data_IF_013099085159
#
_entry.id   IF_013099085159
#
_cell.length_a   1.000
_cell.length_b   1.000
_cell.length_c   1.000
_cell.angle_alpha   90.00
_cell.angle_beta   90.00
_cell.angle_gamma   90.00
#
_symmetry.space_group_name_H-M   'P 1'
#
loop_
_entity.id
_entity.type
_entity.pdbx_description
1 polymer ?
#
# COMPACT_ATOMS: atom_id res chain seq x y z
N UNK A 1 10.41 10.98 -18.04
CA UNK A 1 9.52 10.39 -16.16
C UNK A 1 9.87 9.10 -16.02
N UNK A 2 11.10 8.55 -15.43
CA UNK A 2 11.37 7.15 -15.13
C UNK A 2 10.37 6.57 -14.68
N UNK A 3 9.65 5.25 -15.15
CA UNK A 3 8.53 4.82 -14.69
C UNK A 3 8.70 3.51 -14.15
N UNK A 4 9.68 3.73 -13.00
CA UNK A 4 10.09 2.84 -12.18
C UNK A 4 8.96 2.22 -11.12
N UNK A 5 8.73 0.90 -11.28
CA UNK A 5 8.06 -0.09 -9.85
C UNK A 5 8.96 -0.62 -8.98
N UNK A 6 8.41 -0.30 -7.53
CA UNK A 6 9.10 -1.07 -6.49
C UNK A 6 8.41 -1.72 -5.82
N UNK A 7 8.75 -3.30 -5.61
CA UNK A 7 7.30 -4.21 -4.79
C UNK A 7 7.75 -4.23 -3.54
N UNK A 8 6.60 -4.00 -2.88
CA UNK A 8 6.52 -4.02 -1.39
C UNK A 8 5.99 -5.46 -0.87
N UNK A 9 6.75 -6.06 0.06
CA UNK A 9 5.96 -7.77 0.40
C UNK A 9 5.51 -7.26 1.71
N UNK A 10 4.26 -7.10 2.48
CA UNK A 10 3.90 -7.08 3.93
C UNK A 10 3.48 -8.42 4.42
N UNK A 11 4.54 -8.90 5.22
CA UNK A 11 4.55 -10.25 6.06
C UNK A 11 3.14 -10.70 6.48
N UNK A 12 2.88 -11.61 6.67
CA UNK A 12 1.61 -12.10 7.52
C UNK A 12 1.76 -11.66 8.92
N UNK A 13 0.94 -11.19 9.32
CA UNK A 13 0.71 -10.82 11.05
C UNK A 13 0.94 -11.78 11.79
N UNK A 14 0.20 -13.27 11.72
CA UNK A 14 0.67 -14.55 12.21
C UNK A 14 0.85 -15.92 11.15
N UNK A 15 2.26 -16.08 11.33
CA UNK A 15 2.98 -16.24 10.35
C UNK A 15 2.30 -18.45 10.32
N UNK A 16 1.72 -18.97 9.06
CA UNK A 16 1.40 -20.00 9.10
C UNK A 16 2.36 -20.57 7.89
N UNK A 17 2.70 -22.04 7.85
CA UNK A 17 3.59 -22.64 6.79
C UNK A 17 2.97 -22.88 5.55
N UNK A 18 1.62 -22.12 5.36
CA UNK A 18 1.37 -22.23 3.64
C UNK A 18 1.56 -20.86 3.35
N UNK A 19 1.33 -19.49 4.38
CA UNK A 19 1.31 -18.22 4.12
C UNK A 19 3.02 -18.05 3.67
N UNK A 20 3.84 -18.93 4.68
CA UNK A 20 5.32 -18.50 4.59
C UNK A 20 6.02 -19.30 3.05
N UNK A 21 5.23 -20.13 2.81
CA UNK A 21 5.16 -20.53 1.17
C UNK A 21 5.12 -20.02 0.23
N UNK A 22 3.96 -19.20 0.35
CA UNK A 22 3.69 -17.97 -0.49
C UNK A 22 4.21 -17.27 -0.73
N UNK A 23 4.61 -16.86 0.67
CA UNK A 23 5.79 -15.22 0.38
C UNK A 23 6.84 -15.71 -0.06
N UNK A 24 7.81 -16.84 0.05
CA UNK A 24 8.96 -17.22 -0.19
C UNK A 24 8.66 -17.67 -1.58
N UNK A 25 7.77 -18.03 -1.95
CA UNK A 25 7.55 -18.40 -3.36
C UNK A 25 7.71 -17.33 -4.65
N UNK A 26 6.39 -16.04 -3.97
CA UNK A 26 7.35 -14.90 -4.52
C UNK A 26 8.01 -14.13 -4.56
N UNK A 27 8.93 -14.06 -3.82
CA UNK A 27 10.28 -13.62 -3.49
C UNK A 27 11.13 -14.39 -4.47
N UNK A 28 11.10 -15.69 -4.51
CA UNK A 28 12.10 -15.95 -5.43
C UNK A 28 11.65 -16.25 -6.87
N UNK A 29 10.04 -15.84 -7.57
CA UNK A 29 9.59 -15.81 -8.57
C UNK A 29 10.06 -13.89 -8.93
N UNK A 30 10.32 -13.24 -8.12
CA UNK A 30 10.93 -11.68 -8.34
C UNK A 30 12.30 -12.00 -9.05
N UNK A 31 13.11 -12.82 -8.37
CA UNK A 31 14.60 -13.02 -9.37
C UNK A 31 14.70 -13.31 -10.88
N UNK A 32 13.22 -13.44 -11.20
CA UNK A 32 13.33 -13.03 -12.98
C UNK A 32 13.74 -11.72 -13.24
N UNK A 33 13.09 -10.61 -12.67
CA UNK A 33 13.05 -8.99 -12.45
C UNK A 33 14.24 -8.25 -11.33
N UNK A 34 15.12 -8.82 -11.44
CA UNK A 34 16.55 -8.33 -10.96
C UNK A 34 17.09 -7.35 -10.74
N UNK A 35 16.19 -6.27 -11.75
CA UNK A 35 16.18 -4.64 -11.63
C UNK A 35 15.25 -4.14 -10.66
N UNK A 36 14.24 -4.88 -10.63
CA UNK A 36 12.80 -4.39 -9.53
C UNK A 36 13.64 -4.12 -8.09
N UNK A 37 13.62 -3.18 -7.50
CA UNK A 37 13.66 -2.94 -6.00
C UNK A 37 12.75 -3.72 -4.81
N UNK A 38 12.71 -4.44 -4.12
CA UNK A 38 11.84 -4.91 -3.00
C UNK A 38 12.26 -4.72 -1.60
N UNK A 39 11.21 -4.45 -1.56
CA UNK A 39 11.30 -4.12 -0.11
C UNK A 39 9.96 -5.01 0.73
N UNK A 40 10.97 -5.95 1.88
CA UNK A 40 9.76 -6.64 2.58
C UNK A 40 9.90 -5.85 4.15
N UNK A 41 8.23 -5.71 4.52
CA UNK A 41 7.89 -5.41 5.58
C UNK A 41 7.49 -6.48 6.26
N UNK A 42 7.43 -5.80 8.16
CA UNK A 42 6.27 -6.87 8.75
C UNK A 42 5.47 -6.30 8.27
N UNK A 43 3.99 -6.82 8.90
CA UNK A 43 2.30 -6.94 8.98
C UNK A 43 2.24 -5.51 8.61
N UNK A 44 1.80 -4.64 7.49
CA UNK A 44 1.85 -3.38 7.17
C UNK A 44 0.79 -2.99 8.26
N UNK A 45 -0.54 -3.38 9.24
CA UNK A 45 -1.02 -2.60 9.78
C UNK A 45 -0.61 -2.54 11.48
N UNK A 46 -0.12 -3.15 11.39
CA UNK A 46 0.88 -3.30 13.08
C UNK A 46 2.53 -2.59 13.08
N UNK A 47 2.69 -1.57 11.67
CA UNK A 47 3.87 -1.30 11.66
C UNK A 47 3.63 -0.03 12.34
N UNK A 48 4.84 0.83 13.07
CA UNK A 48 4.91 1.47 14.22
C UNK A 48 4.88 2.80 13.31
N UNK A 49 3.81 3.86 13.55
CA UNK A 49 4.05 5.48 13.71
C UNK A 49 5.37 5.85 13.35
N UNK A 50 6.39 6.09 13.84
CA UNK A 50 7.38 6.01 14.40
C UNK A 50 8.86 5.23 14.14
N UNK A 51 8.11 4.32 13.31
CA UNK A 51 9.35 2.98 13.10
C UNK A 51 10.25 3.27 12.19
N UNK A 52 10.72 1.67 11.50
CA UNK A 52 11.34 2.25 10.24
C UNK A 52 10.67 1.72 8.78
N UNK A 53 9.80 1.45 9.18
CA UNK A 53 8.40 0.92 7.92
C UNK A 53 7.97 1.88 7.03
N UNK A 54 7.53 2.72 7.69
CA UNK A 54 6.74 3.98 6.96
C UNK A 54 7.50 4.80 6.77
N UNK A 55 8.36 5.54 7.36
CA UNK A 55 9.63 6.00 6.71
C UNK A 55 10.64 5.78 5.32
N UNK A 56 10.55 4.27 5.04
CA UNK A 56 10.90 3.54 4.20
C UNK A 56 9.88 3.79 3.08
N UNK A 57 8.61 3.36 3.36
CA UNK A 57 7.52 3.26 2.21
C UNK A 57 7.20 5.22 1.90
N UNK A 58 7.39 5.50 2.64
CA UNK A 58 7.74 7.03 2.08
C UNK A 58 8.66 7.64 1.32
N UNK A 59 9.61 6.88 1.77
CA UNK A 59 10.66 7.68 0.75
C UNK A 59 11.11 6.70 -0.53
N UNK A 60 9.96 6.17 -0.89
CA UNK A 60 9.65 5.21 -2.02
C UNK A 60 9.01 6.34 -3.06
N UNK A 61 9.82 6.90 -4.09
CA UNK A 61 9.17 8.20 -4.86
C UNK A 61 8.43 7.25 -6.03
N UNK A 62 8.73 6.56 -6.71
CA UNK A 62 8.03 5.20 -7.74
C UNK A 62 6.93 4.90 -7.89
N UNK A 63 6.31 4.18 -8.65
CA UNK A 63 5.25 3.16 -8.66
C UNK A 63 5.15 1.93 -7.48
N UNK A 64 4.34 1.79 -6.67
CA UNK A 64 4.31 0.83 -5.58
C UNK A 64 3.52 -0.10 -6.19
N UNK A 65 3.79 -1.79 -6.41
CA UNK A 65 3.38 -2.89 -6.18
C UNK A 65 3.24 -3.26 -5.03
N UNK A 66 1.79 -3.15 -3.77
CA UNK A 66 2.54 -4.06 -2.55
C UNK A 66 0.99 -4.85 -2.15
N UNK A 67 2.05 -6.01 -2.18
CA UNK A 67 1.81 -7.72 -1.88
C UNK A 67 1.33 -7.43 -0.60
N UNK A 68 -0.18 -7.48 0.41
CA UNK A 68 0.13 -7.56 1.17
C UNK A 68 -1.30 -8.89 1.86
N UNK A 69 -1.22 -9.42 3.31
CA UNK A 69 -2.16 -10.13 3.83
C UNK A 69 -3.33 -8.84 4.47
N UNK A 70 -4.18 -8.39 3.44
CA UNK A 70 -5.33 -7.02 3.82
C UNK A 70 -5.91 -6.73 2.88
N UNK A 71 -6.96 -6.30 2.98
CA UNK A 71 -7.77 -6.21 1.91
C UNK A 71 -7.00 -5.42 1.30
N UNK A 72 -7.36 -5.13 -0.48
CA UNK A 72 -6.26 -4.08 -1.22
C UNK A 72 -7.02 -2.90 -0.59
N UNK A 73 -8.31 -2.45 -0.51
CA UNK A 73 -8.19 -0.87 -0.27
C UNK A 73 -7.90 -0.87 1.64
N UNK A 74 -7.88 -1.70 2.67
CA UNK A 74 -7.72 -1.45 3.76
C UNK A 74 -5.86 -1.09 3.54
N UNK A 75 -5.52 -1.63 3.09
CA UNK A 75 -3.72 -1.87 2.67
C UNK A 75 -3.37 -0.37 2.17
N UNK A 76 -4.67 0.06 1.38
CA UNK A 76 -4.37 1.12 0.68
C UNK A 76 -4.30 2.76 1.90
N UNK A 77 -5.88 2.36 2.50
CA UNK A 77 -5.93 3.05 3.62
C UNK A 77 -4.71 3.57 4.98
N UNK A 78 -4.23 2.75 5.09
CA UNK A 78 -3.19 2.40 6.05
C UNK A 78 -2.40 3.04 5.45
N UNK A 79 -1.61 2.94 4.07
CA UNK A 79 -0.83 3.87 3.53
C UNK A 79 -0.91 4.89 3.31
N UNK A 80 -2.25 5.42 3.21
CA UNK A 80 -2.30 6.78 3.24
C UNK A 80 -2.30 7.70 4.55
N UNK A 81 -3.04 7.01 5.57
CA UNK A 81 -3.06 7.52 6.90
C UNK A 81 -1.91 7.96 7.72
N UNK A 82 -1.04 7.16 7.02
CA UNK A 82 0.48 6.74 7.58
C UNK A 82 1.64 8.04 6.65
N UNK A 83 1.00 8.73 5.62
CA UNK A 83 1.61 9.69 4.71
C UNK A 83 2.05 8.88 3.46
N UNK A 84 1.89 7.90 2.74
CA UNK A 84 2.66 7.21 1.87
C UNK A 84 1.26 7.79 0.91
N UNK A 85 1.82 8.75 0.01
CA UNK A 85 0.40 9.28 -0.83
C UNK A 85 0.64 8.60 -2.56
N UNK A 86 -0.13 8.79 -2.94
CA UNK A 86 -0.23 7.99 -4.27
C UNK A 86 -1.90 7.78 -4.50
N UNK A 87 -2.32 7.34 -5.94
CA UNK A 87 -3.05 6.80 -6.59
C UNK A 87 -3.15 5.18 -6.45
N UNK A 88 -4.71 4.99 -6.18
CA UNK A 88 -4.74 3.25 -5.88
C UNK A 88 -4.96 2.87 -7.39
N UNK A 89 -3.98 2.03 -8.22
CA UNK A 89 -4.38 1.26 -8.87
C UNK A 89 -5.03 0.29 -9.00
N UNK A 90 -5.60 -0.13 -10.52
CA UNK A 90 -6.78 -0.79 -10.51
C UNK A 90 -5.88 -2.12 -11.07
N UNK A 91 -6.60 -3.30 -10.68
CA UNK A 91 -5.70 -4.91 -11.15
C UNK A 91 -6.95 -5.90 -11.08
N UNK A 92 -6.84 -7.13 -11.84
CA UNK A 92 -7.59 -7.42 -12.08
C UNK A 92 -7.99 -8.84 -10.86
N UNK A 93 -7.05 -8.86 -10.03
CA UNK A 93 -7.14 -9.64 -8.83
C UNK A 93 -7.95 -8.59 -7.54
N UNK A 94 -8.35 -7.32 -7.84
CA UNK A 94 -9.52 -6.93 -7.11
C UNK A 94 -10.49 -6.91 -7.73
N UNK A 95 -11.65 -7.29 -7.06
CA UNK A 95 -12.61 -6.99 -7.53
C UNK A 95 -13.27 -5.17 -7.83
N UNK A 96 -14.05 -4.97 -8.70
CA UNK A 96 -14.55 -3.69 -9.16
C UNK A 96 -15.05 -2.92 -8.09
N UNK A 97 -15.91 -3.62 -6.91
CA UNK A 97 -16.67 -3.75 -5.86
C UNK A 97 -15.83 -3.22 -4.89
N UNK A 98 -14.42 -2.98 -4.56
CA UNK A 98 -13.49 -2.69 -3.70
C UNK A 98 -12.84 -1.61 -4.19
N UNK A 99 -12.87 -1.20 -4.95
CA UNK A 99 -12.11 -0.02 -5.83
C UNK A 99 -13.01 1.20 -6.06
N UNK A 100 -14.50 1.31 -6.30
CA UNK A 100 -15.53 1.97 -6.01
C UNK A 100 -15.74 2.77 -4.94
N UNK A 101 -15.56 4.10 -4.63
CA UNK A 101 -16.07 5.01 -3.44
C UNK A 101 -17.74 4.89 -3.04
N UNK A 102 -17.91 4.07 -1.70
CA UNK A 102 -19.40 4.21 -1.96
C UNK A 102 -20.15 5.17 -2.49
N UNK A 103 -21.00 5.05 -3.26
CA UNK A 103 -21.88 6.12 -3.76
C UNK A 103 -22.36 6.19 -2.32
N UNK A 104 -22.27 7.61 -1.99
CA UNK A 104 -23.04 8.46 -1.21
C UNK A 104 -24.94 8.25 -1.10
N UNK A 105 -25.48 7.58 0.41
CA UNK A 105 -26.78 7.65 0.05
C UNK A 105 -27.49 9.08 0.11
N UNK A 106 -27.71 9.56 -1.20
CA UNK A 106 -28.49 10.89 -1.26
C UNK A 106 -29.23 11.42 -0.26
N UNK A 107 -29.16 12.21 0.40
CA UNK A 107 -29.79 12.79 2.00
C UNK A 107 -31.02 13.01 1.43
N UNK A 108 -32.28 12.38 2.21
CA UNK A 108 -33.41 12.63 2.41
C UNK A 108 -32.95 13.44 3.59
N UNK A 109 -33.01 14.96 3.62
CA UNK A 109 -33.71 15.89 4.86
C UNK A 109 -34.49 15.39 5.85
N UNK A 110 -33.94 15.49 6.79
CA UNK A 110 -35.29 16.25 7.83
C UNK A 110 -34.19 16.85 8.81
N UNK A 111 -34.30 18.22 9.48
CA UNK A 111 -33.94 18.94 10.39
C UNK A 111 -35.31 18.52 11.54
N UNK A 112 -34.54 18.50 12.97
CA UNK A 112 -34.59 18.72 13.86
C UNK A 112 -33.61 18.86 14.90
N UNK A 113 -33.27 19.65 14.80
CA UNK A 113 -32.62 20.84 16.48
C UNK A 113 -32.51 19.99 18.24
N UNK A 114 -30.99 20.53 18.42
CA UNK A 114 -30.92 21.26 19.94
C UNK A 114 -30.03 20.09 20.69
N UNK A 115 -28.93 20.58 21.26
CA UNK A 115 -27.55 21.38 21.82
C UNK A 115 -26.32 20.31 23.08
N UNK A 116 -25.29 20.12 22.88
CA UNK A 116 -24.05 20.44 23.78
C UNK A 116 -23.84 19.33 24.57
N UNK A 117 -22.84 18.96 23.82
CA UNK A 117 -21.59 18.02 24.41
C UNK A 117 -20.16 17.63 24.15
N UNK A 118 -19.01 18.32 24.42
CA UNK A 118 -18.10 18.14 23.71
C UNK A 118 -16.64 17.05 23.71
N UNK A 119 -16.50 17.01 22.55
CA UNK A 119 -14.89 16.57 22.59
C UNK A 119 -14.50 16.84 21.13
N UNK A 120 -13.80 17.64 21.26
CA UNK A 120 -12.91 18.63 19.90
C UNK A 120 -11.50 17.21 19.89
N UNK A 121 -11.58 16.03 19.41
CA UNK A 121 -10.37 15.13 18.83
C UNK A 121 -10.11 15.75 17.38
N UNK A 122 -9.46 16.86 17.25
CA UNK A 122 -9.08 17.23 16.27
C UNK A 122 -8.75 16.18 14.56
N UNK A 123 -9.24 15.66 13.91
CA UNK A 123 -9.12 14.89 12.96
C UNK A 123 -7.87 15.84 12.13
N UNK A 124 -7.07 14.82 11.08
CA UNK A 124 -6.04 15.55 10.81
C UNK A 124 -6.74 16.81 9.58
N UNK A 125 -6.61 17.74 10.17
CA UNK A 125 -7.13 19.17 9.00
C UNK A 125 -6.16 18.62 7.91
N UNK A 126 -7.36 17.85 6.84
CA UNK A 126 -6.35 17.82 5.09
C UNK A 126 -5.83 19.42 4.92
N UNK A 127 -4.35 19.82 5.68
CA UNK A 127 -4.03 21.14 4.35
C UNK A 127 -3.47 20.74 3.00
N UNK A 128 -3.52 21.44 1.94
CA UNK A 128 -3.19 20.84 0.66
C UNK A 128 -1.45 21.08 0.99
N UNK A 129 -0.76 19.95 1.29
CA UNK A 129 0.74 19.55 0.99
C UNK A 129 1.01 18.85 0.09
N UNK A 130 1.56 19.58 -0.76
CA UNK A 130 2.70 19.16 -1.64
C UNK A 130 2.15 18.17 -2.70
N UNK A 131 2.27 18.74 -4.14
CA UNK A 131 2.31 18.13 -5.28
C UNK A 131 3.29 16.86 -5.77
N UNK A 132 2.94 15.66 -5.15
CA UNK A 132 3.97 14.77 -5.50
C UNK A 132 3.84 13.79 -6.42
N UNK A 133 4.46 13.61 -7.41
CA UNK A 133 4.04 12.98 -8.63
C UNK A 133 3.41 11.89 -8.19
N UNK A 134 2.13 11.86 -9.40
CA UNK A 134 1.01 10.92 -9.22
C UNK A 134 1.64 9.60 -9.32
N UNK A 135 1.99 8.79 -8.96
CA UNK A 135 2.73 7.20 -8.65
C UNK A 135 1.31 6.48 -8.56
N UNK A 136 1.39 5.33 -8.52
CA UNK A 136 0.69 4.24 -8.83
C UNK A 136 0.20 3.28 -7.63
N UNK A 137 -0.24 3.67 -7.01
CA UNK A 137 0.25 2.14 -5.72
C UNK A 137 -1.07 0.85 -6.48
N UNK A 138 -0.47 -0.13 -6.39
CA UNK A 138 -1.40 -1.49 -6.56
C UNK A 138 -1.22 -2.21 -5.39
N UNK A 139 -2.31 -2.35 -4.66
CA UNK A 139 -2.38 -3.39 -3.94
C UNK A 139 -3.23 -4.63 -4.19
N UNK A 140 -2.05 -6.12 -3.75
CA UNK A 140 -2.53 -7.36 -4.23
C UNK A 140 -3.14 -7.83 -3.07
N UNK A 141 -4.24 -8.54 -2.75
CA UNK A 141 -4.39 -9.61 -1.59
C UNK A 141 -3.78 -10.94 -1.84
N UNK A 142 -3.07 -11.13 -0.52
CA UNK A 142 -2.51 -12.60 -0.53
C UNK A 142 -3.33 -13.43 -0.09
N UNK A 143 -4.25 -13.06 0.52
CA UNK A 143 -5.55 -13.99 1.48
C UNK A 143 -6.73 -14.88 0.12
N UNK A 144 -6.77 -14.21 -0.67
CA UNK A 144 -7.29 -15.09 -1.49
C UNK A 144 -6.98 -15.67 -1.67
N UNK A 145 -7.55 -17.45 -1.60
CA UNK A 145 -6.44 -18.56 -2.27
C UNK A 145 -6.48 -18.03 -4.08
N UNK A 146 -5.20 -18.06 -4.28
CA UNK A 146 -4.93 -17.33 -5.78
C UNK A 146 -3.24 -18.93 -5.92
N UNK A 147 -3.37 -19.12 -6.92
CA UNK A 147 -2.03 -19.71 -7.40
C UNK A 147 -0.80 -18.15 -7.29
N UNK A 148 0.52 -18.66 -6.93
CA UNK A 148 1.74 -18.23 -6.92
C UNK A 148 1.88 -17.14 -8.25
N UNK A 149 1.38 -17.96 -9.21
CA UNK A 149 1.64 -17.93 -10.60
C UNK A 149 0.43 -16.66 -10.83
N UNK A 150 -0.24 -16.76 -10.15
CA UNK A 150 -1.56 -15.63 -10.94
C UNK A 150 -0.66 -13.74 -9.94
N UNK A 151 -0.18 -14.33 -9.02
CA UNK A 151 0.25 -12.84 -8.81
C UNK A 151 1.86 -12.50 -9.35
N UNK A 152 2.70 -13.68 -9.99
CA UNK A 152 3.82 -13.01 -10.87
C UNK A 152 3.26 -12.32 -12.01
N UNK A 153 2.01 -13.63 -12.20
CA UNK A 153 1.33 -13.19 -13.76
C UNK A 153 1.08 -11.25 -13.78
N UNK A 154 0.42 -10.83 -12.84
CA UNK A 154 -0.08 -9.75 -12.31
C UNK A 154 1.21 -8.67 -12.26
N UNK A 155 2.36 -9.04 -11.30
CA UNK A 155 3.80 -8.24 -11.54
C UNK A 155 4.05 -8.37 -12.71
N UNK A 156 4.20 -9.06 -13.85
CA UNK A 156 4.69 -9.14 -15.62
C UNK A 156 4.20 -8.42 -15.88
N UNK A 157 2.53 -7.99 -16.08
CA UNK A 157 1.13 -6.94 -16.54
C UNK A 157 2.06 -5.77 -16.29
N UNK A 158 2.10 -5.68 -14.74
CA UNK A 158 2.36 -4.35 -14.23
C UNK A 158 3.83 -3.54 -14.91
N UNK A 159 4.78 -4.45 -14.55
CA UNK A 159 6.03 -4.56 -14.79
C UNK A 159 5.95 -3.87 -16.63
N UNK A 160 5.13 -4.31 -17.50
CA UNK A 160 4.94 -4.38 -19.00
C UNK A 160 4.49 -2.73 -19.28
N UNK A 161 3.13 -2.46 -18.14
CA UNK A 161 2.10 -1.40 -17.98
C UNK A 161 3.17 -0.29 -18.21
N UNK A 162 4.12 -0.10 -17.11
CA UNK A 162 4.75 0.51 -16.54
C UNK A 162 5.91 0.52 -17.27
N UNK A 163 6.46 -0.07 -18.35
CA UNK A 163 7.57 0.31 -18.73
C UNK A 163 8.57 -0.14 -18.02
N UNK A 164 8.92 -0.66 -16.58
CA UNK A 164 9.68 -0.67 -15.50
C UNK A 164 11.02 -1.66 -15.48
N UNK A 165 11.10 -2.01 -16.89
CA UNK A 165 12.24 -2.78 -17.14
C UNK A 165 13.54 -2.44 -17.85
N UNK A 166 13.57 -1.32 -17.61
CA UNK A 166 14.66 -0.69 -17.91
C UNK A 166 15.35 0.80 -17.22
N UNK A 167 15.88 1.02 -16.24
CA UNK A 167 16.31 2.42 -16.05
C UNK A 167 17.54 2.31 -16.39
N UNK A 168 18.45 3.03 -18.02
CA UNK A 168 19.23 3.75 -18.12
C UNK A 168 19.64 4.79 -17.45
N UNK A 169 19.76 4.47 -16.10
CA UNK A 169 20.59 5.73 -15.41
C UNK A 169 21.50 6.52 -15.52
N UNK A 170 20.92 7.80 -16.10
CA UNK A 170 22.21 8.84 -16.31
C UNK A 170 22.68 9.39 -14.85
N UNK A 171 23.43 9.31 -13.83
CA UNK A 171 24.44 9.09 -13.23
C UNK A 171 24.24 11.11 -12.92
N UNK A 172 23.27 11.75 -12.30
CA UNK A 172 23.43 12.43 -11.32
C UNK A 172 22.58 13.14 -10.55
N UNK A 173 22.20 13.27 -9.10
CA UNK A 173 21.66 14.43 -8.44
C UNK A 173 20.59 13.54 -7.61
N UNK A 174 20.92 12.97 -6.75
CA UNK A 174 19.99 12.39 -5.58
C UNK A 174 20.57 12.18 -3.91
N UNK A 175 20.47 12.25 -3.06
CA UNK A 175 20.81 11.72 -1.85
C UNK A 175 20.65 9.97 -2.20
N UNK A 176 20.91 9.22 -2.04
CA UNK A 176 20.53 7.72 -2.37
C UNK A 176 19.41 7.32 -1.53
N UNK A 177 18.28 7.21 -2.34
CA UNK A 177 17.18 6.39 -1.30
C UNK A 177 17.68 5.61 -0.99
N UNK A 178 17.40 5.32 0.35
CA UNK A 178 17.87 3.90 1.52
C UNK A 178 17.65 2.57 0.61
N UNK A 179 16.46 2.42 -0.33
CA UNK A 179 16.41 1.51 -1.45
C UNK A 179 17.22 1.82 -2.51
N UNK A 180 18.76 1.26 -2.30
CA UNK A 180 19.53 1.55 -4.06
C UNK A 180 19.10 0.75 -4.84
N UNK A 181 19.63 1.02 -6.02
CA UNK A 181 18.58 0.66 -7.46
C UNK A 181 18.24 -0.97 -7.94
N UNK A 182 18.95 -1.80 -6.51
CA UNK A 182 19.51 -3.19 -7.08
C UNK A 182 19.28 -3.87 -5.81
N UNK A 183 18.43 -3.42 -4.43
CA UNK A 183 18.70 -4.03 -3.53
C UNK A 183 17.14 -4.76 -2.55
N UNK A 184 16.87 -6.13 -2.57
CA UNK A 184 16.04 -6.65 -1.85
C UNK A 184 16.61 -6.12 -0.76
N UNK A 185 15.72 -5.63 0.34
CA UNK A 185 15.31 -4.78 1.88
C UNK A 185 14.86 -5.56 2.54
N UNK A 186 15.17 -6.22 3.96
CA UNK A 186 13.81 -6.53 4.91
C UNK A 186 14.17 -5.31 6.14
N UNK A 187 13.27 -4.98 6.37
CA UNK A 187 12.95 -4.69 8.06
C UNK A 187 12.62 -5.21 8.68
N UNK A 188 13.31 -5.53 9.61
CA UNK A 188 12.74 -6.08 10.91
C UNK A 188 12.55 -4.80 12.18
N UNK A 189 11.45 -4.95 12.62
CA UNK A 189 11.17 -4.32 13.73
C UNK A 189 10.09 -4.02 14.57
N UNK A 190 10.04 -3.56 15.55
CA UNK A 190 8.67 -3.45 16.73
C UNK A 190 7.68 -3.41 16.27
N UNK A 191 6.19 -4.16 16.56
CA UNK A 191 5.16 -4.36 16.24
C UNK A 191 4.51 -3.94 17.03
N UNK A 192 3.44 -2.63 16.73
CA UNK A 192 2.20 -2.78 18.01
C UNK A 192 0.96 -3.48 17.61
N UNK A 193 0.61 -4.82 18.20
CA UNK A 193 -0.54 -5.29 17.42
C UNK A 193 -2.15 -4.23 17.60
N UNK A 194 -2.52 -3.94 16.65
CA UNK A 194 -3.87 -3.34 17.03
C UNK A 194 -5.05 -4.10 16.54
N UNK A 195 -6.29 -3.88 17.46
CA UNK A 195 -7.34 -4.81 17.52
C UNK A 195 -8.18 -3.74 17.05
N UNK A 196 -8.19 -2.50 16.45
CA UNK A 196 -9.54 -2.12 15.85
C UNK A 196 -8.95 -2.20 14.37
N UNK A 197 -10.00 -2.10 13.13
CA UNK A 197 -9.60 -2.31 11.99
C UNK A 197 -9.61 -0.74 11.63
N UNK A 198 -8.12 -0.47 10.66
CA UNK A 198 -8.98 1.18 9.76
C UNK A 198 -9.87 1.49 8.99
N UNK A 199 -10.41 2.45 9.79
CA UNK A 199 -12.00 3.16 9.33
C UNK A 199 -12.06 3.68 7.66
N UNK A 200 -12.48 2.54 7.11
CA UNK A 200 -12.85 3.60 5.41
C UNK A 200 -14.20 4.49 5.94
N UNK A 201 -13.35 5.75 5.83
CA UNK A 201 -14.13 6.78 6.21
C UNK A 201 -15.23 7.26 4.57
N UNK A 202 -14.95 6.39 3.27
CA UNK A 202 -15.69 6.45 2.51
C UNK A 202 -16.96 5.44 2.69
N UNK A 203 -16.94 4.41 3.02
CA UNK A 203 -17.61 3.35 3.34
C UNK A 203 -18.12 3.37 4.83
N UNK A 204 -17.62 3.83 6.21
CA UNK A 204 -18.46 3.89 7.23
C UNK A 204 -19.61 4.78 7.17
N UNK A 205 -20.62 4.24 7.19
CA UNK A 205 -22.13 4.60 7.73
C UNK A 205 -22.33 5.47 9.17
N UNK A 206 -21.57 5.12 9.87
CA UNK A 206 -21.11 5.88 11.15
C UNK A 206 -20.72 6.82 11.78
N UNK A 207 -19.89 6.76 11.18
CA UNK A 207 -18.97 7.95 11.29
C UNK A 207 -18.97 9.12 10.86
N UNK A 208 -18.76 10.09 11.84
CA UNK A 208 -19.48 11.13 12.30
C UNK A 208 -17.38 12.25 12.42
#
# INVERSE_FOLDING_TARGET
>A
MENLLTVVLSRQRSPTPEGQAIEKAILQGLDRWPELPVLVIPHLYDLLPNGMGFPALREIRTNIVLLSWLYPRAAFWVLQANGVQGQMGQTPLVPEEELEPAARPTEQTKAADSPNGPNAAAGPTAGPTGSHAHRTIWCLDLRNPGVVEDYLAELERLVELTHATAVSVPEESGPPSRLGPFTMQEIEELLQPRWYPVIDRSRCRNCQ
#
